data_IF_449484604712
#
_entry.id   IF_449484604712
#
_cell.length_a   1.000
_cell.length_b   1.000
_cell.length_c   1.000
_cell.angle_alpha   90.00
_cell.angle_beta   90.00
_cell.angle_gamma   90.00
#
_symmetry.space_group_name_H-M   'P 1'
#
loop_
_entity.id
_entity.type
_entity.pdbx_description
1 polymer ?
#
# COMPACT_ATOMS: atom_id res chain seq x y z
N UNK A 1 -7.53 -34.25 -45.33
CA UNK A 1 -8.39 -33.69 -43.86
C UNK A 1 -7.63 -33.84 -42.78
N UNK A 2 -7.27 -35.35 -42.39
CA UNK A 2 -6.71 -35.73 -41.32
C UNK A 2 -5.31 -34.64 -41.09
N UNK A 3 -4.74 -34.52 -41.63
CA UNK A 3 -2.88 -34.14 -41.73
C UNK A 3 -3.14 -32.72 -41.32
N UNK A 4 -3.85 -31.89 -42.07
CA UNK A 4 -4.46 -30.14 -41.65
C UNK A 4 -4.65 -30.02 -40.18
N UNK A 5 -5.56 -30.85 -39.73
CA UNK A 5 -6.08 -31.00 -38.79
C UNK A 5 -4.93 -31.43 -37.08
N UNK A 6 -3.72 -31.85 -38.14
CA UNK A 6 -2.87 -32.10 -36.80
C UNK A 6 -1.97 -31.41 -36.86
N UNK A 7 -1.39 -30.20 -38.09
CA UNK A 7 -0.47 -29.06 -38.12
C UNK A 7 -1.42 -27.72 -37.50
N UNK A 8 -2.52 -28.05 -37.69
CA UNK A 8 -3.37 -26.89 -36.84
C UNK A 8 -3.13 -26.93 -35.46
N UNK A 9 -3.53 -28.41 -34.97
CA UNK A 9 -3.34 -28.35 -33.40
C UNK A 9 -2.09 -28.46 -32.86
N UNK A 10 -0.76 -28.67 -33.82
CA UNK A 10 0.70 -28.20 -33.15
C UNK A 10 0.98 -26.57 -33.39
N UNK A 11 0.16 -25.97 -34.42
CA UNK A 11 0.21 -24.62 -34.23
C UNK A 11 -0.77 -24.00 -33.07
N UNK A 12 -1.44 -24.56 -33.15
CA UNK A 12 -2.51 -23.44 -31.90
C UNK A 12 -1.82 -24.07 -30.32
N UNK A 13 -1.28 -25.47 -30.16
CA UNK A 13 -0.48 -25.74 -29.10
C UNK A 13 0.62 -24.67 -28.98
N UNK A 14 1.70 -24.09 -30.71
CA UNK A 14 2.40 -23.53 -30.02
C UNK A 14 2.15 -21.85 -29.83
N UNK A 15 1.06 -21.77 -31.06
CA UNK A 15 0.49 -20.29 -30.25
C UNK A 15 0.48 -19.99 -28.81
N UNK A 16 -0.72 -20.91 -28.03
CA UNK A 16 -1.12 -21.35 -27.21
C UNK A 16 -0.05 -21.25 -26.07
N UNK A 17 1.23 -21.68 -26.10
CA UNK A 17 2.39 -21.88 -25.13
C UNK A 17 2.80 -20.33 -25.48
N UNK A 18 3.56 -19.54 -26.24
CA UNK A 18 3.76 -18.40 -27.05
C UNK A 18 2.88 -17.20 -26.09
N UNK A 19 1.18 -17.65 -26.26
CA UNK A 19 0.78 -16.60 -25.87
C UNK A 19 0.77 -16.58 -24.03
N UNK A 20 0.27 -18.06 -23.17
CA UNK A 20 0.85 -18.05 -22.07
C UNK A 20 2.00 -17.61 -21.61
N UNK A 21 3.16 -17.88 -22.17
CA UNK A 21 4.59 -16.96 -22.15
C UNK A 21 4.55 -15.89 -22.18
N UNK A 22 3.35 -15.04 -23.16
CA UNK A 22 3.60 -13.72 -23.27
C UNK A 22 2.98 -13.05 -21.90
N UNK A 23 1.68 -13.64 -21.46
CA UNK A 23 1.12 -13.36 -20.48
C UNK A 23 1.68 -14.11 -18.89
N UNK A 24 2.25 -14.89 -19.02
CA UNK A 24 3.36 -15.52 -17.78
C UNK A 24 4.71 -13.82 -17.21
N UNK A 25 5.46 -13.38 -18.88
CA UNK A 25 5.90 -12.24 -18.55
C UNK A 25 5.40 -11.02 -18.40
N UNK A 26 4.40 -10.17 -19.15
CA UNK A 26 3.20 -9.26 -18.96
C UNK A 26 3.05 -9.51 -17.31
N UNK A 27 2.68 -10.94 -16.68
CA UNK A 27 2.50 -10.52 -15.24
C UNK A 27 3.53 -10.48 -14.12
N UNK A 28 4.23 -11.49 -14.74
CA UNK A 28 5.85 -11.13 -13.82
C UNK A 28 6.20 -9.51 -13.85
N UNK A 29 6.36 -9.05 -15.04
CA UNK A 29 6.71 -7.44 -15.70
C UNK A 29 5.76 -6.55 -14.86
N UNK A 30 4.48 -6.65 -14.18
CA UNK A 30 3.86 -5.97 -13.61
C UNK A 30 3.35 -6.49 -12.07
N UNK A 31 4.53 -7.36 -11.69
CA UNK A 31 4.64 -7.63 -10.34
C UNK A 31 5.57 -6.90 -9.64
N UNK A 32 6.41 -6.49 -10.47
CA UNK A 32 7.76 -5.40 -9.90
C UNK A 32 6.70 -4.05 -10.14
N UNK A 33 5.75 -3.65 -8.87
CA UNK A 33 5.29 -2.62 -8.71
C UNK A 33 4.38 -2.60 -7.48
N UNK A 34 4.10 -3.74 -6.14
CA UNK A 34 3.65 -3.18 -5.03
C UNK A 34 4.70 -3.03 -3.45
N UNK A 35 5.15 -1.85 -3.70
CA UNK A 35 6.25 -1.96 -2.34
C UNK A 35 4.98 -1.79 -0.94
N UNK A 36 4.66 -3.34 -0.46
CA UNK A 36 3.97 -3.00 0.53
C UNK A 36 5.16 -2.24 1.97
N UNK A 37 4.64 -0.47 1.84
CA UNK A 37 4.84 -0.01 2.91
C UNK A 37 4.17 0.00 4.17
N UNK A 38 3.36 -1.20 3.77
CA UNK A 38 2.02 -1.18 5.37
C UNK A 38 3.06 -1.52 6.24
N UNK A 39 4.33 -2.16 6.36
CA UNK A 39 5.35 -2.23 7.33
C UNK A 39 6.07 -1.33 7.73
N UNK A 40 6.02 -0.39 7.06
CA UNK A 40 6.92 1.01 7.50
C UNK A 40 6.20 2.05 8.55
N UNK A 41 5.00 2.09 7.73
CA UNK A 41 3.48 2.48 8.87
C UNK A 41 2.94 2.12 9.96
N UNK A 42 2.77 2.80 10.42
CA UNK A 42 2.24 2.45 12.47
C UNK A 42 0.77 3.19 12.08
N UNK A 43 0.00 2.70 12.43
CA UNK A 43 -1.40 3.03 12.60
C UNK A 43 -2.03 4.03 13.85
N UNK A 44 -2.06 4.84 13.95
CA UNK A 44 -2.76 5.61 15.37
C UNK A 44 -3.35 4.67 15.60
N UNK A 45 -3.87 4.92 17.41
CA UNK A 45 -4.84 4.68 18.36
C UNK A 45 -5.76 5.65 18.46
N UNK A 46 -6.24 6.46 17.34
CA UNK A 46 -7.61 7.31 17.70
C UNK A 46 -8.70 7.06 18.31
N UNK A 47 -9.02 5.75 18.83
CA UNK A 47 -10.26 5.14 19.13
C UNK A 47 -11.12 6.13 20.36
N UNK A 48 -12.04 6.34 20.26
CA UNK A 48 -12.77 7.53 21.29
C UNK A 48 -12.68 9.22 20.81
N UNK A 49 -11.81 9.39 19.84
CA UNK A 49 -11.08 10.52 19.91
C UNK A 49 -11.94 11.94 19.40
N UNK A 50 -12.16 12.65 19.48
CA UNK A 50 -12.80 13.90 18.90
C UNK A 50 -11.96 15.00 18.39
N UNK A 51 -12.44 16.06 17.63
CA UNK A 51 -11.78 17.06 17.38
C UNK A 51 -11.84 18.29 18.20
N UNK A 52 -12.51 18.10 19.42
CA UNK A 52 -12.60 19.20 20.55
C UNK A 52 -11.91 18.43 21.91
N UNK A 53 -11.40 17.28 21.42
CA UNK A 53 -10.80 16.85 22.72
C UNK A 53 -9.54 17.25 22.77
N UNK A 54 -9.20 17.49 24.54
CA UNK A 54 -7.98 18.09 24.78
C UNK A 54 -6.74 17.08 24.79
N UNK A 55 -5.51 17.29 24.57
CA UNK A 55 -4.46 16.36 24.44
C UNK A 55 -4.03 16.37 25.37
N UNK A 56 -3.27 15.90 26.00
CA UNK A 56 -2.50 15.63 27.15
C UNK A 56 -1.34 16.65 26.85
N UNK A 57 -0.47 17.06 27.74
CA UNK A 57 0.71 18.07 27.20
C UNK A 57 1.92 16.95 27.50
N UNK A 58 2.31 15.45 27.11
CA UNK A 58 3.44 14.72 27.35
C UNK A 58 3.63 15.11 26.18
N UNK A 59 5.00 14.99 26.22
CA UNK A 59 6.10 15.43 25.09
C UNK A 59 6.38 13.70 24.27
N UNK A 60 5.87 13.54 23.32
CA UNK A 60 6.07 11.87 22.56
C UNK A 60 6.28 11.84 21.43
N UNK A 61 7.01 12.93 20.85
CA UNK A 61 7.56 13.00 19.27
C UNK A 61 6.56 12.19 18.24
N UNK A 62 5.94 12.30 17.19
CA UNK A 62 5.94 10.92 16.47
C UNK A 62 6.27 11.85 14.96
N UNK A 63 6.81 11.30 14.13
CA UNK A 63 6.46 11.42 13.19
C UNK A 63 5.76 11.09 11.69
N UNK A 64 4.46 11.82 11.42
CA UNK A 64 3.46 11.47 10.48
C UNK A 64 3.86 11.29 9.01
N UNK A 65 2.89 10.43 8.23
CA UNK A 65 3.39 10.22 6.96
C UNK A 65 3.36 10.93 5.94
N UNK A 66 3.06 12.19 6.66
CA UNK A 66 2.36 13.79 6.23
C UNK A 66 4.36 14.57 6.12
N UNK A 67 5.04 13.95 6.51
CA UNK A 67 6.47 14.35 6.95
C UNK A 67 6.60 15.81 8.54
N UNK A 68 5.01 15.45 8.60
CA UNK A 68 4.93 16.77 9.83
C UNK A 68 5.40 15.95 11.76
N UNK A 69 5.82 16.26 12.16
CA UNK A 69 5.91 15.87 13.58
C UNK A 69 4.96 16.76 14.46
N UNK A 70 4.30 15.28 14.86
CA UNK A 70 3.49 15.95 16.17
C UNK A 70 3.98 15.43 17.38
N UNK A 71 3.49 16.73 18.36
CA UNK A 71 4.09 16.71 20.00
C UNK A 71 3.89 15.15 20.46
N UNK A 72 2.74 14.76 20.03
CA UNK A 72 2.07 13.30 20.83
C UNK A 72 0.88 12.43 19.64
N UNK A 73 1.42 11.31 19.84
CA UNK A 73 0.12 10.63 19.31
C UNK A 73 -1.47 10.92 19.20
N UNK A 74 -2.32 11.86 20.47
CA UNK A 74 -3.01 12.52 20.45
C UNK A 74 -3.41 13.41 19.42
N UNK A 75 -2.32 14.36 19.50
CA UNK A 75 -2.25 15.46 18.83
C UNK A 75 -2.00 15.11 17.00
N UNK A 76 -1.65 14.10 16.47
CA UNK A 76 -1.39 13.81 15.40
C UNK A 76 -3.15 12.91 15.45
N UNK A 77 -3.41 12.19 15.91
CA UNK A 77 -4.84 12.20 15.54
C UNK A 77 -6.10 13.14 16.05
N UNK A 78 -6.07 14.15 16.34
CA UNK A 78 -6.68 15.37 15.82
C UNK A 78 -6.77 16.02 14.90
N UNK A 79 -5.69 15.85 14.87
CA UNK A 79 -5.28 16.47 13.15
C UNK A 79 -5.71 15.84 12.35
N UNK A 80 -5.81 14.52 12.08
CA UNK A 80 -6.21 13.59 11.05
C UNK A 80 -7.32 13.46 11.46
N UNK A 81 -8.53 13.97 12.55
CA UNK A 81 -9.64 13.58 12.26
C UNK A 81 -10.29 15.01 11.55
N UNK A 82 -9.43 16.84 12.26
CA UNK A 82 -10.06 17.64 12.00
C UNK A 82 -10.02 17.52 9.93
N UNK A 83 -8.73 17.20 9.75
CA UNK A 83 -8.68 17.25 8.71
C UNK A 83 -9.11 16.02 7.35
N UNK A 84 -10.17 15.38 8.12
CA UNK A 84 -10.10 13.71 7.28
C UNK A 84 -8.95 13.30 6.25
N UNK A 85 -7.81 13.39 7.34
CA UNK A 85 -6.56 12.77 6.50
C UNK A 85 -6.37 11.80 7.24
N UNK A 86 -5.35 10.43 6.20
CA UNK A 86 -5.52 8.97 6.68
C UNK A 86 -3.81 8.98 6.47
N UNK A 87 -3.72 10.28 8.06
CA UNK A 87 -2.23 10.26 8.72
C UNK A 87 -1.48 9.05 9.62
N UNK A 88 -0.30 8.44 8.44
CA UNK A 88 -0.11 6.90 9.16
C UNK A 88 1.27 7.86 10.31
N UNK A 89 1.63 6.98 11.19
CA UNK A 89 2.73 7.09 12.19
C UNK A 89 4.06 6.32 11.23
N UNK A 90 5.08 6.97 11.29
CA UNK A 90 6.25 6.53 10.07
C UNK A 90 7.56 6.20 11.24
N UNK A 91 7.73 6.97 12.30
CA UNK A 91 8.65 6.40 13.57
C UNK A 91 7.71 7.49 14.29
N UNK A 92 8.83 6.50 15.88
CA UNK A 92 8.10 7.15 16.93
C UNK A 92 9.55 7.92 17.37
N UNK A 93 9.41 9.61 17.27
CA UNK A 93 10.27 10.60 17.57
C UNK A 93 9.82 11.39 16.16
N UNK A 94 10.54 12.85 16.12
CA UNK A 94 10.67 13.96 15.29
C UNK A 94 10.68 13.28 13.88
N UNK A 95 10.55 13.76 12.81
CA UNK A 95 10.72 13.81 11.59
C UNK A 95 12.23 14.47 11.60
#
# INVERSE_FOLDING_TARGET
MRQHIRLFQEKLSSKMFLRTLVLIFLTLFFCTGAEDKSRLYRRPSCVGMSVTQACPLNYSPVCGSDGVTYPNECSLCVHRLEKNADIMIVVDGPC
#
